data_IF_709197218487
#
_entry.id   IF_709197218487
#
_cell.length_a   1.000
_cell.length_b   1.000
_cell.length_c   1.000
_cell.angle_alpha   90.00
_cell.angle_beta   90.00
_cell.angle_gamma   90.00
#
_symmetry.space_group_name_H-M   'P 1'
#
loop_
_entity.id
_entity.type
_entity.pdbx_description
1 polymer ?
#
# COMPACT_ATOMS: atom_id res chain seq x y z
N UNK A 1 -3.12 -7.98 3.54
CA UNK A 1 -4.19 -7.96 4.15
C UNK A 1 -5.85 -8.66 3.15
N UNK A 2 -4.82 -9.28 1.94
CA UNK A 2 -6.09 -10.04 1.64
C UNK A 2 -6.86 -10.76 1.50
N UNK A 3 -7.24 -11.40 3.05
CA UNK A 3 -8.25 -12.08 3.41
C UNK A 3 -8.34 -11.91 5.20
N UNK A 4 -8.69 -10.98 5.38
CA UNK A 4 -8.58 -10.45 6.45
C UNK A 4 -9.43 -11.05 7.70
N UNK A 5 -9.44 -11.48 8.82
CA UNK A 5 -10.37 -11.85 9.70
C UNK A 5 -9.59 -11.54 10.92
N UNK A 6 -10.47 -11.45 12.00
CA UNK A 6 -10.14 -10.54 13.31
C UNK A 6 -9.11 -11.51 13.85
N UNK A 7 -8.74 -12.63 14.09
CA UNK A 7 -7.82 -13.43 14.20
C UNK A 7 -6.11 -12.87 13.72
N UNK A 8 -6.50 -12.49 12.37
CA UNK A 8 -5.46 -12.40 11.17
C UNK A 8 -5.12 -11.13 11.98
N UNK A 9 -5.86 -10.38 11.93
CA UNK A 9 -5.66 -8.32 12.08
C UNK A 9 -4.71 -8.53 13.58
N UNK A 10 -5.61 -9.83 14.51
CA UNK A 10 -4.62 -9.18 16.10
C UNK A 10 -3.38 -9.86 16.23
N UNK A 11 -2.73 -11.18 15.21
CA UNK A 11 -1.67 -11.57 14.90
C UNK A 11 -0.77 -10.54 14.07
N UNK A 12 -1.42 -9.93 13.39
CA UNK A 12 -1.00 -9.03 12.48
C UNK A 12 -0.34 -7.93 13.24
N UNK A 13 -1.30 -7.10 14.30
CA UNK A 13 -0.65 -6.15 15.02
C UNK A 13 0.19 -6.51 15.93
N UNK A 14 0.20 -7.57 16.48
CA UNK A 14 1.20 -8.38 17.66
C UNK A 14 2.94 -8.10 16.86
N UNK A 15 2.94 -8.97 15.31
CA UNK A 15 3.70 -8.86 14.88
C UNK A 15 4.51 -7.20 14.35
N UNK A 16 3.90 -6.87 13.97
CA UNK A 16 4.00 -5.20 13.87
C UNK A 16 4.73 -4.70 15.15
N UNK A 17 3.82 -4.82 16.19
CA UNK A 17 4.38 -4.42 17.20
C UNK A 17 6.18 -4.48 17.81
N UNK A 18 6.24 -6.30 17.71
CA UNK A 18 7.34 -7.04 17.42
C UNK A 18 8.47 -6.46 16.71
N UNK A 19 7.98 -6.05 15.91
CA UNK A 19 8.86 -5.44 14.58
C UNK A 19 9.24 -3.92 14.96
N UNK A 20 8.19 -3.00 15.36
CA UNK A 20 8.97 -1.66 15.53
C UNK A 20 9.62 -1.93 17.13
N UNK A 21 9.75 -2.75 18.15
CA UNK A 21 10.43 -2.74 19.23
C UNK A 21 11.92 -3.24 19.11
N UNK A 22 11.93 -4.38 17.91
CA UNK A 22 12.73 -4.90 17.64
C UNK A 22 13.90 -3.97 16.33
N UNK A 23 13.07 -2.64 16.16
CA UNK A 23 13.68 -1.85 15.11
C UNK A 23 14.02 -3.00 13.59
N UNK A 24 12.59 -3.63 13.70
CA UNK A 24 12.97 -4.91 12.32
C UNK A 24 11.83 -4.35 10.95
N UNK A 25 12.45 -3.95 9.94
CA UNK A 25 12.00 -3.43 8.80
C UNK A 25 10.51 -4.36 8.69
N UNK A 26 9.58 -3.56 7.97
CA UNK A 26 8.17 -3.97 7.79
C UNK A 26 7.39 -3.28 6.36
N UNK A 27 7.00 -4.44 5.92
CA UNK A 27 5.97 -3.78 4.51
C UNK A 27 4.88 -4.04 4.76
N UNK A 28 3.53 -2.96 3.82
CA UNK A 28 2.55 -3.09 4.13
C UNK A 28 1.73 -3.21 2.55
N UNK A 29 1.05 -4.30 2.40
CA UNK A 29 0.35 -4.51 1.47
C UNK A 29 -1.18 -4.09 1.60
N UNK A 30 -1.67 -2.98 1.21
CA UNK A 30 -3.17 -2.93 1.58
C UNK A 30 -4.13 -3.21 0.59
N UNK A 31 -4.37 -4.49 0.31
CA UNK A 31 -4.80 -5.23 -0.51
C UNK A 31 -6.06 -5.28 -0.25
N UNK A 32 -7.29 -4.32 -1.44
CA UNK A 32 -8.90 -3.78 -1.31
C UNK A 32 -9.08 -2.90 -0.17
N UNK A 33 -7.99 -2.08 -0.05
CA UNK A 33 -8.01 -0.88 0.96
C UNK A 33 -9.45 0.00 0.37
N UNK A 34 -9.53 0.36 -0.82
CA UNK A 34 -10.68 1.04 -1.09
C UNK A 34 -12.31 0.64 -1.17
N UNK A 35 -12.15 -1.20 -0.71
CA UNK A 35 -13.52 -1.57 -0.95
C UNK A 35 -14.12 -1.98 0.22
N UNK A 36 -13.65 -1.70 1.34
CA UNK A 36 -14.19 -2.68 2.64
C UNK A 36 -13.49 -1.91 3.68
N UNK A 37 -14.46 -1.13 4.41
CA UNK A 37 -14.32 -0.70 5.60
C UNK A 37 -13.22 -1.21 6.72
N UNK A 38 -13.73 -2.53 6.50
CA UNK A 38 -12.89 -3.34 7.75
C UNK A 38 -11.13 -3.11 7.75
N UNK A 39 -10.68 -3.42 6.23
CA UNK A 39 -9.78 -3.56 5.79
C UNK A 39 -9.26 -1.91 5.60
N UNK A 40 -10.04 -1.10 5.26
CA UNK A 40 -9.26 0.45 5.32
C UNK A 40 -9.24 0.94 6.65
N UNK A 41 -10.39 0.26 7.72
CA UNK A 41 -9.31 1.05 9.48
C UNK A 41 -8.69 0.38 9.84
N UNK A 42 -8.73 -0.94 9.32
CA UNK A 42 -6.83 -2.03 10.23
C UNK A 42 -5.45 -1.48 9.31
N UNK A 43 -6.08 -1.17 7.95
CA UNK A 43 -4.74 -0.37 7.63
C UNK A 43 -4.64 0.90 7.89
N UNK A 44 -4.83 1.84 8.12
CA UNK A 44 -5.16 3.37 8.97
C UNK A 44 -4.18 2.73 10.41
N UNK A 45 -4.55 2.11 11.21
CA UNK A 45 -4.08 1.42 12.15
C UNK A 45 -2.65 1.09 12.23
N UNK A 46 -2.74 0.21 10.95
CA UNK A 46 -1.28 -0.23 10.71
C UNK A 46 -0.34 0.80 9.77
N UNK A 47 -0.46 1.60 9.44
CA UNK A 47 -0.08 2.64 9.01
C UNK A 47 0.77 3.64 9.94
N UNK A 48 -0.35 3.59 11.54
CA UNK A 48 0.41 4.49 12.99
C UNK A 48 1.31 3.73 13.58
N UNK A 49 1.58 2.66 12.56
CA UNK A 49 3.24 1.80 13.41
C UNK A 49 4.27 2.66 12.01
N UNK A 50 4.32 3.16 11.31
CA UNK A 50 4.93 3.38 10.27
C UNK A 50 5.64 2.83 10.08
N UNK A 51 5.53 1.75 8.48
CA UNK A 51 6.27 0.92 7.68
C UNK A 51 7.22 1.32 6.97
N UNK A 52 8.11 0.62 6.68
CA UNK A 52 9.26 1.13 6.14
C UNK A 52 8.71 1.00 4.93
N UNK A 53 7.78 0.36 3.87
CA UNK A 53 7.45 0.49 2.73
C UNK A 53 6.14 0.19 2.53
N UNK A 54 5.53 0.54 2.19
CA UNK A 54 4.06 0.40 1.34
C UNK A 54 3.85 0.09 0.13
N UNK A 55 3.28 -0.47 -0.48
CA UNK A 55 2.85 -1.54 -1.85
C UNK A 55 1.65 -1.74 -2.16
N UNK A 56 1.03 -1.17 -3.36
CA UNK A 56 -0.28 -1.56 -3.64
C UNK A 56 -0.18 -0.98 -5.17
N UNK A 57 -1.60 -1.11 -5.48
CA UNK A 57 -1.96 -0.64 -7.53
C UNK A 57 -2.34 0.67 -6.63
N UNK A 58 -3.02 1.46 -8.05
CA UNK A 58 -2.95 2.57 -8.16
C UNK A 58 -4.31 3.13 -7.23
N UNK A 59 -5.25 2.34 -7.46
CA UNK A 59 -6.49 2.51 -6.91
C UNK A 59 -6.47 2.79 -4.98
N UNK A 60 -5.74 1.45 -4.84
CA UNK A 60 -5.22 0.93 -3.67
C UNK A 60 -4.31 2.19 -2.87
N UNK A 61 -3.40 2.87 -3.71
CA UNK A 61 -2.60 3.89 -2.67
C UNK A 61 -3.37 5.04 -2.67
N UNK A 62 -4.23 5.48 -3.53
CA UNK A 62 -4.99 6.67 -3.58
C UNK A 62 -6.39 6.47 -2.41
N UNK A 63 -6.52 5.01 -2.20
CA UNK A 63 -7.83 5.21 -1.51
C UNK A 63 -6.77 5.15 -0.30
N UNK A 64 -5.43 4.56 0.03
CA UNK A 64 -5.24 4.60 1.52
C UNK A 64 -4.61 6.10 1.85
N UNK A 65 -4.20 6.97 0.93
CA UNK A 65 -3.68 8.35 1.01
C UNK A 65 -4.88 8.85 1.54
N UNK A 66 -5.87 9.25 0.66
CA UNK A 66 -7.18 9.19 0.56
C UNK A 66 -8.00 9.21 2.28
N UNK A 67 -8.11 7.67 2.49
CA UNK A 67 -8.41 7.70 4.17
C UNK A 67 -7.48 8.13 5.09
N UNK A 68 -6.33 8.66 4.74
CA UNK A 68 -4.91 8.66 5.75
C UNK A 68 -5.65 10.52 5.82
N UNK A 69 -6.43 11.16 4.96
CA UNK A 69 -6.41 12.62 4.60
C UNK A 69 -7.04 12.86 4.82
N UNK A 70 -8.72 12.24 4.98
CA UNK A 70 -10.18 12.30 5.23
C UNK A 70 -11.05 12.37 3.50
N UNK A 71 -9.90 12.13 2.54
CA UNK A 71 -10.60 12.45 1.12
C UNK A 71 -11.53 11.53 0.56
N UNK A 72 -12.38 12.03 -0.80
CA UNK A 72 -13.14 11.14 -1.34
C UNK A 72 -12.78 9.70 -1.78
N UNK A 73 -13.48 8.69 -1.95
CA UNK A 73 -13.01 7.59 -3.10
C UNK A 73 -12.40 7.62 -4.32
N UNK A 74 -12.24 6.61 -4.75
CA UNK A 74 -11.08 6.60 -6.41
C UNK A 74 -11.66 5.08 -7.03
N UNK A 75 -11.62 5.79 -8.41
CA UNK A 75 -12.10 4.87 -9.57
C UNK A 75 -11.28 4.03 -9.98
N UNK A 76 -11.21 2.63 -10.20
CA UNK A 76 -10.74 1.44 -10.58
C UNK A 76 -10.20 1.53 -11.39
N UNK A 77 -9.97 2.62 -12.76
CA UNK A 77 -9.54 2.27 -14.00
C UNK A 77 -8.07 3.08 -14.09
N UNK A 78 -7.39 3.72 -12.96
CA UNK A 78 -6.39 4.63 -13.11
C UNK A 78 -4.97 4.17 -13.24
N UNK A 79 -4.16 4.49 -14.29
CA UNK A 79 -2.75 4.39 -14.75
C UNK A 79 -1.79 4.83 -13.06
N UNK A 80 -0.92 4.01 -12.76
CA UNK A 80 0.08 4.12 -11.59
C UNK A 80 0.42 5.77 -11.79
N UNK A 81 0.77 6.36 -12.70
CA UNK A 81 1.08 7.45 -12.77
C UNK A 81 0.07 8.84 -12.14
N UNK A 82 -0.90 8.52 -11.80
CA UNK A 82 -2.67 8.75 -11.91
C UNK A 82 -2.21 9.11 -10.03
N UNK A 83 -1.87 7.88 -9.44
CA UNK A 83 -1.51 7.78 -8.15
C UNK A 83 0.11 8.46 -7.51
N UNK A 84 0.90 8.63 -8.16
CA UNK A 84 2.29 9.58 -8.04
C UNK A 84 1.69 10.97 -6.85
N UNK A 85 0.55 11.72 -7.03
CA UNK A 85 0.72 12.98 -5.98
C UNK A 85 0.57 12.07 -4.52
N UNK A 86 -0.76 10.69 -4.66
CA UNK A 86 -0.89 10.10 -3.43
C UNK A 86 0.48 9.38 -2.70
N UNK A 87 0.84 9.12 -3.83
CA UNK A 87 2.02 8.25 -3.31
C UNK A 87 2.90 9.05 -2.53
N UNK A 88 3.16 10.02 -3.02
CA UNK A 88 4.39 10.81 -2.62
C UNK A 88 4.01 11.73 -1.52
N UNK A 89 2.61 12.14 -1.15
CA UNK A 89 1.68 12.74 0.24
C UNK A 89 1.87 11.40 1.27
N UNK A 90 1.75 9.94 0.95
CA UNK A 90 2.08 9.30 1.78
C UNK A 90 3.36 8.98 2.36
N UNK A 91 4.09 9.05 1.25
CA UNK A 91 5.47 8.74 1.90
C UNK A 91 6.31 9.41 2.50
N UNK A 92 5.21 11.28 2.46
CA UNK A 92 6.00 12.30 3.27
C UNK A 92 4.95 12.01 4.48
N UNK A 93 3.97 11.75 4.91
CA UNK A 93 3.34 11.50 5.98
C UNK A 93 3.77 10.39 7.39
N UNK A 94 3.91 9.05 6.22
CA UNK A 94 3.84 8.24 6.73
C UNK A 94 6.07 7.87 7.33
N UNK A 95 6.46 8.35 6.76
CA UNK A 95 8.09 8.37 6.25
C UNK A 95 8.48 7.29 5.59
N UNK A 96 7.49 6.04 4.68
CA UNK A 96 7.70 4.74 4.21
C UNK A 96 8.05 5.10 2.95
N UNK A 97 8.91 4.23 2.46
CA UNK A 97 8.58 4.29 0.69
C UNK A 97 7.81 3.88 -0.27
N UNK A 98 6.86 4.18 -0.80
CA UNK A 98 5.85 4.25 -1.41
C UNK A 98 6.11 3.64 -2.86
N UNK A 99 5.42 2.07 -2.96
CA UNK A 99 5.80 1.61 -4.64
C UNK A 99 4.03 1.51 -5.36
N UNK A 100 3.96 1.84 -6.37
CA UNK A 100 2.72 1.89 -7.14
C UNK A 100 3.16 1.14 -8.21
N UNK A 101 2.07 -0.37 -8.12
CA UNK A 101 2.44 -0.83 -9.43
C UNK A 101 1.19 -1.12 -10.28
N UNK A 102 2.13 -1.13 -11.51
CA UNK A 102 0.78 -1.24 -12.70
C UNK A 102 1.52 -1.64 -13.87
N UNK A 103 1.35 -1.26 -14.77
CA UNK A 103 2.52 -1.79 -16.66
C UNK A 103 3.16 -0.98 -16.43
N UNK A 104 3.66 0.06 -15.94
CA UNK A 104 5.03 1.15 -15.11
C UNK A 104 4.87 1.13 -13.42
N UNK A 105 5.73 0.47 -13.02
CA UNK A 105 5.97 0.61 -11.64
C UNK A 105 6.26 2.20 -10.88
N UNK A 106 6.20 2.82 -10.33
CA UNK A 106 6.32 4.03 -9.49
C UNK A 106 7.06 3.73 -8.11
N UNK A 107 8.29 4.07 -7.76
CA UNK A 107 8.39 4.02 -6.56
C UNK A 107 8.94 5.44 -5.56
N UNK A 108 8.64 6.01 -4.68
CA UNK A 108 8.67 7.08 -3.83
C UNK A 108 9.29 7.43 -2.52
N UNK A 109 9.91 8.41 -2.03
CA UNK A 109 10.30 8.77 -0.51
C UNK A 109 9.56 9.90 -0.53
N UNK A 110 8.45 10.36 -1.33
CA UNK A 110 7.85 11.36 -1.02
C UNK A 110 8.45 12.86 -1.50
N UNK A 111 9.96 12.74 -2.42
CA UNK A 111 10.50 13.48 -3.30
C UNK A 111 11.31 13.13 -4.09
N UNK A 112 11.93 11.99 -3.87
CA UNK A 112 12.13 11.32 -5.47
C UNK A 112 11.37 10.34 -6.22
N UNK A 113 11.29 10.18 -7.19
CA UNK A 113 10.46 9.00 -8.12
C UNK A 113 11.30 8.87 -9.15
N UNK A 114 11.39 6.95 -9.15
CA UNK A 114 11.88 6.38 -9.54
C UNK A 114 10.80 5.52 -10.50
N UNK A 115 10.95 5.76 -11.87
CA UNK A 115 9.84 4.77 -12.70
C UNK A 115 11.10 3.20 -13.19
N UNK A 116 9.95 2.12 -12.81
CA UNK A 116 10.63 1.14 -13.48
C UNK A 116 9.52 0.58 -15.01
N UNK A 117 10.29 -0.08 -15.82
CA UNK A 117 9.84 -0.51 -16.85
C UNK A 117 10.21 -2.30 -16.39
N UNK A 118 9.23 -2.62 -17.37
CA UNK A 118 9.04 -4.04 -17.57
C UNK A 118 7.77 -4.99 -17.59
N UNK A 119 8.11 -6.31 -17.10
CA UNK A 119 6.62 -7.20 -16.76
C UNK A 119 6.23 -7.80 -18.04
N UNK A 120 4.80 -8.42 -17.80
CA UNK A 120 4.33 -8.64 -19.30
C UNK A 120 2.64 -8.88 -18.20
N UNK A 121 2.19 -8.48 -19.45
CA UNK A 121 0.38 -8.08 -19.36
C UNK A 121 -0.12 -9.44 -19.10
N UNK A 122 0.53 -10.57 -19.31
CA UNK A 122 0.07 -11.98 -18.48
C UNK A 122 0.36 -12.77 -17.34
N UNK A 123 0.99 -11.40 -16.26
CA UNK A 123 1.19 -11.69 -15.15
C UNK A 123 -0.30 -11.31 -14.48
N UNK A 124 -0.70 -10.39 -15.14
CA UNK A 124 -1.90 -10.14 -14.30
C UNK A 124 -3.22 -11.08 -14.55
N UNK A 125 -3.17 -12.50 -15.35
CA UNK A 125 -3.57 -13.07 -15.61
C UNK A 125 -3.24 -14.72 -14.66
N UNK A 126 -2.26 -14.24 -13.48
CA UNK A 126 -1.95 -15.31 -12.48
C UNK A 126 -1.95 -14.82 -11.06
N UNK A 127 -2.89 -15.21 -10.38
CA UNK A 127 -3.47 -15.21 -9.25
C UNK A 127 -1.80 -15.12 -8.21
N UNK A 128 -1.74 -14.07 -7.65
CA UNK A 128 -0.30 -13.98 -6.49
C UNK A 128 0.58 -12.79 -7.29
N UNK A 129 1.05 -13.02 -7.93
CA UNK A 129 2.20 -12.14 -8.95
C UNK A 129 1.99 -10.91 -8.13
N UNK A 130 0.91 -10.47 -8.02
CA UNK A 130 1.29 -8.74 -6.75
C UNK A 130 1.65 -9.41 -5.54
N UNK A 131 0.98 -10.34 -4.75
CA UNK A 131 1.42 -10.65 -3.01
C UNK A 131 2.98 -11.00 -3.12
N UNK A 132 3.47 -11.58 -3.93
CA UNK A 132 4.60 -12.17 -4.08
C UNK A 132 6.07 -11.03 -4.51
N UNK A 133 5.53 -9.83 -5.25
CA UNK A 133 6.49 -8.27 -5.33
C UNK A 133 6.15 -7.40 -4.13
#
# INVERSE_FOLDING_TARGET
VGTLTQLRAQSMCAAVEQAKSSQTPWTLDPVAVGALDYRRRFCLELLSHKPTAIRGNASEIMALAGAANGGRGVDTTDAAANAIPAAQTLARETGAIVVVTGEMDYVTDGHRIIGIHGGDPLMTKVVGTGCAL
#
